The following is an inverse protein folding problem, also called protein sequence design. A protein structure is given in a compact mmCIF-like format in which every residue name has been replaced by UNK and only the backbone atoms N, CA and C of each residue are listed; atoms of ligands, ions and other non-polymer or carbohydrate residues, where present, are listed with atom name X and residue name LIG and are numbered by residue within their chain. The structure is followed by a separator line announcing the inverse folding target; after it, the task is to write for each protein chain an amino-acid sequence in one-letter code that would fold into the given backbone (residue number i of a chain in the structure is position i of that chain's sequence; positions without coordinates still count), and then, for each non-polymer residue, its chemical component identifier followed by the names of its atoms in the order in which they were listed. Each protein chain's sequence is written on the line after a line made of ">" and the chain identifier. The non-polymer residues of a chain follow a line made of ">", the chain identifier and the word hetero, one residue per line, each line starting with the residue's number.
data_IF_674178504921
#
_entry.id   IF_674178504921
#
_cell.length_a   1.000
_cell.length_b   1.000
_cell.length_c   1.000
_cell.angle_alpha   90.00
_cell.angle_beta   90.00
_cell.angle_gamma   90.00
#
_symmetry.space_group_name_H-M   'P 1'
#
loop_
_entity.id
_entity.type
_entity.pdbx_description
1 polymer ?
#
# COMPACT_ATOMS: atom_id res chain seq x y z
N UNK A 1 21.01 6.86 -11.03
CA UNK A 1 21.42 5.88 -9.87
C UNK A 1 20.62 6.42 -8.77
N UNK A 2 19.10 6.48 -8.82
CA UNK A 2 18.13 6.45 -7.45
C UNK A 2 18.06 6.04 -6.56
N UNK A 3 19.12 6.97 -5.49
CA UNK A 3 18.22 5.94 -3.77
C UNK A 3 16.92 6.57 -3.78
N UNK A 4 15.99 5.40 -3.97
CA UNK A 4 14.37 5.51 -3.35
C UNK A 4 14.75 5.63 -1.47
N UNK A 5 14.64 6.77 -1.08
CA UNK A 5 14.60 6.70 0.39
C UNK A 5 13.64 5.75 1.04
N UNK A 6 14.25 4.49 1.25
CA UNK A 6 12.94 3.41 2.17
C UNK A 6 13.26 4.25 3.62
N UNK A 7 11.81 4.28 4.23
CA UNK A 7 11.89 4.34 5.26
C UNK A 7 11.84 3.10 6.05
N UNK A 8 12.94 3.46 7.05
CA UNK A 8 13.65 2.34 7.72
C UNK A 8 12.24 2.48 9.19
N UNK A 9 11.55 1.96 8.85
CA UNK A 9 10.80 1.35 10.15
C UNK A 9 11.61 -0.11 10.86
N UNK A 10 12.20 0.47 11.90
CA UNK A 10 12.80 -0.36 12.57
C UNK A 10 12.95 -0.51 13.97
N UNK A 11 11.32 -1.46 14.54
CA UNK A 11 10.55 -1.39 15.40
C UNK A 11 10.16 -3.47 15.08
N UNK A 12 10.44 -3.78 16.69
CA UNK A 12 9.91 -5.44 16.50
C UNK A 12 8.49 -5.68 16.06
N UNK A 13 7.46 -4.79 15.90
CA UNK A 13 6.43 -5.53 16.11
C UNK A 13 6.03 -4.44 14.32
N UNK A 14 6.78 -4.04 13.54
CA UNK A 14 6.56 -3.89 12.32
C UNK A 14 6.64 -4.83 11.46
N UNK A 15 6.10 -5.22 10.81
CA UNK A 15 5.95 -6.22 9.43
C UNK A 15 5.81 -5.16 8.21
N UNK A 16 6.34 -5.88 7.24
CA UNK A 16 6.95 -4.48 5.81
C UNK A 16 6.82 -5.73 5.07
N UNK A 17 5.28 -6.19 3.94
CA UNK A 17 4.96 -6.77 3.24
C UNK A 17 5.61 -6.16 1.49
N UNK A 18 5.83 -6.27 1.31
CA UNK A 18 6.14 -6.44 -0.69
C UNK A 18 4.83 -6.80 -1.14
N UNK A 19 4.21 -5.40 -1.52
CA UNK A 19 2.70 -5.64 -2.54
C UNK A 19 3.44 -5.68 -3.76
N UNK A 20 2.73 -7.15 -4.85
CA UNK A 20 3.14 -7.26 -6.19
C UNK A 20 2.21 -6.10 -7.02
N UNK A 21 3.18 -5.60 -7.54
CA UNK A 21 2.56 -4.66 -9.01
C UNK A 21 2.11 -5.47 -10.23
N UNK A 22 0.57 -5.67 -10.22
CA UNK A 22 -0.01 -6.25 -11.46
C UNK A 22 -0.75 -5.16 -12.18
N UNK A 23 -0.70 -3.63 -11.90
CA UNK A 23 -1.33 -2.91 -12.99
C UNK A 23 -0.50 -2.85 -14.17
N UNK A 24 1.35 -2.69 -13.40
CA UNK A 24 2.01 -2.37 -14.61
C UNK A 24 3.02 -3.53 -15.20
N UNK A 25 3.04 -4.04 -16.55
CA UNK A 25 4.23 -5.46 -16.78
C UNK A 25 5.56 -4.70 -17.34
N UNK A 26 6.00 -3.36 -17.05
CA UNK A 26 7.04 -2.50 -17.60
C UNK A 26 8.24 -2.84 -16.31
N UNK A 27 9.71 -2.59 -17.19
CA UNK A 27 10.92 -2.26 -16.77
C UNK A 27 11.01 -0.82 -15.83
N UNK A 28 9.72 -0.66 -15.49
CA UNK A 28 9.71 1.18 -15.25
C UNK A 28 9.68 0.71 -13.87
N UNK A 29 10.70 0.88 -12.19
CA UNK A 29 10.59 0.78 -11.12
C UNK A 29 9.66 2.45 -10.90
N UNK A 30 8.60 2.96 -10.87
CA UNK A 30 8.49 4.17 -10.39
C UNK A 30 7.16 3.76 -9.54
N UNK A 31 7.58 3.79 -7.93
CA UNK A 31 6.47 3.84 -6.68
C UNK A 31 5.38 4.59 -6.69
N UNK A 32 5.10 4.80 -7.86
CA UNK A 32 3.09 5.64 -8.48
C UNK A 32 2.31 4.56 -9.02
N UNK A 33 3.17 3.17 -9.32
CA UNK A 33 1.71 2.11 -10.10
C UNK A 33 1.01 1.27 -9.19
N UNK A 34 2.03 1.66 -8.12
CA UNK A 34 0.54 0.69 -7.30
C UNK A 34 -0.33 0.83 -6.81
N UNK A 35 -1.55 -0.02 -7.26
CA UNK A 35 -3.37 0.60 -7.33
C UNK A 35 -4.11 -0.31 -5.93
N UNK A 36 -5.41 0.45 -5.63
CA UNK A 36 -5.92 -0.20 -4.25
C UNK A 36 -6.20 -1.69 -4.74
N UNK A 37 -6.38 -2.35 -6.09
CA UNK A 37 -6.60 -3.28 -6.15
C UNK A 37 -5.36 -4.30 -5.85
N UNK A 38 -3.86 -3.85 -6.12
CA UNK A 38 -2.83 -4.92 -5.61
C UNK A 38 -2.98 -4.61 -4.76
N UNK A 39 -3.35 -3.71 -3.75
CA UNK A 39 -3.31 -3.92 -1.90
C UNK A 39 -4.23 -4.63 -1.03
N UNK A 40 -5.64 -4.38 -2.22
CA UNK A 40 -6.94 -5.44 -1.70
C UNK A 40 -6.31 -6.81 -1.68
N UNK A 41 -5.93 -7.23 -2.86
CA UNK A 41 -5.36 -8.76 -3.15
C UNK A 41 -4.77 -9.53 -2.39
N UNK A 42 -3.62 -8.12 -2.20
CA UNK A 42 -2.10 -8.68 -1.28
C UNK A 42 -3.26 -9.09 0.50
N UNK A 43 -3.99 -8.16 0.84
CA UNK A 43 -4.53 -8.24 1.85
C UNK A 43 -5.15 -8.83 2.67
N UNK A 44 -6.47 -9.13 1.27
CA UNK A 44 -6.81 -10.33 1.10
C UNK A 44 -6.44 -12.00 1.13
N UNK A 45 -5.39 -11.86 0.67
CA UNK A 45 -4.07 -13.09 0.52
C UNK A 45 -3.67 -13.04 2.73
N UNK A 46 -3.97 -12.17 3.43
CA UNK A 46 -3.23 -12.11 4.82
C UNK A 46 -4.26 -12.80 5.51
N UNK A 47 -3.97 -14.15 5.94
CA UNK A 47 -4.71 -15.29 7.42
C UNK A 47 -4.95 -13.66 8.29
N UNK A 48 -6.59 -14.48 8.97
CA UNK A 48 -6.90 -13.20 10.21
C UNK A 48 -6.16 -13.20 11.34
N UNK A 49 -5.46 -14.37 11.34
CA UNK A 49 -4.83 -14.55 12.69
C UNK A 49 -3.29 -13.29 12.34
N UNK A 50 -2.66 -12.95 11.37
CA UNK A 50 -1.82 -12.60 10.85
C UNK A 50 -2.08 -10.74 10.36
N UNK A 51 -3.07 -10.25 10.37
CA UNK A 51 -4.10 -9.20 10.10
C UNK A 51 -3.21 -8.48 10.95
N UNK A 52 -2.77 -7.12 10.27
CA UNK A 52 -2.30 -6.04 11.14
C UNK A 52 -3.26 -5.21 12.09
N UNK A 53 -2.95 -4.15 13.00
CA UNK A 53 -3.82 -3.76 13.54
C UNK A 53 -3.86 -2.13 13.12
N UNK A 54 -3.14 -2.06 12.36
CA UNK A 54 -2.56 -0.88 11.24
C UNK A 54 -1.93 -1.21 10.27
N UNK A 55 -2.49 -0.67 9.06
CA UNK A 55 -2.14 -0.62 7.86
C UNK A 55 -1.14 0.65 7.15
N UNK A 56 0.24 0.77 6.82
CA UNK A 56 0.51 1.82 6.70
C UNK A 56 0.96 1.75 5.13
N UNK A 57 0.48 2.19 4.11
CA UNK A 57 0.79 2.61 2.84
C UNK A 57 1.84 3.69 2.32
N UNK A 58 2.50 4.37 1.39
CA UNK A 58 2.81 5.03 0.47
C UNK A 58 1.86 5.79 0.28
N UNK A 59 2.26 7.21 0.38
CA UNK A 59 1.52 8.39 -0.15
C UNK A 59 2.01 8.73 -1.67
N UNK A 60 3.18 7.89 -2.10
CA UNK A 60 3.56 8.25 -3.48
C UNK A 60 2.38 7.69 -4.80
N UNK A 61 1.93 6.61 -4.48
CA UNK A 61 0.94 6.25 -5.50
C UNK A 61 -0.57 6.62 -5.64
N UNK A 62 -0.96 7.60 -4.60
CA UNK A 62 -2.24 8.09 -4.45
C UNK A 62 -1.97 9.56 -5.11
N UNK A 63 -3.23 10.22 -5.61
CA UNK A 63 -2.80 11.51 -5.51
C UNK A 63 -3.67 11.98 -4.34
N UNK A 64 -3.58 13.77 -4.76
CA UNK A 64 -4.33 14.88 -3.37
C UNK A 64 -5.32 14.62 -2.76
N UNK A 65 -6.13 13.76 -3.65
CA UNK A 65 -6.93 13.23 -2.91
C UNK A 65 -7.63 11.86 -2.62
N UNK A 66 -6.40 11.17 -2.54
CA UNK A 66 -5.97 9.71 -2.17
C UNK A 66 -6.57 8.69 -3.17
N UNK A 67 -6.85 9.33 -4.45
CA UNK A 67 -6.89 8.23 -5.99
C UNK A 67 -5.78 7.16 -6.44
N UNK A 68 -5.79 6.10 -6.68
CA UNK A 68 -4.87 5.57 -7.09
C UNK A 68 -4.84 5.96 -8.59
N UNK A 69 -3.83 5.88 -9.90
CA UNK A 69 -3.28 5.78 -11.14
C UNK A 69 -5.11 5.10 -11.70
N UNK A 70 -6.00 4.24 -11.52
CA UNK A 70 -6.90 4.22 -12.03
C UNK A 70 -8.23 4.80 -11.14
N UNK A 71 -8.51 5.28 -10.37
CA UNK A 71 -9.25 6.68 -10.14
C UNK A 71 -9.81 5.72 -9.02
N UNK A 72 -9.64 5.02 -8.44
CA UNK A 72 -9.80 4.40 -6.73
C UNK A 72 -9.62 5.11 -5.93
N UNK A 73 -10.28 5.35 -5.05
CA UNK A 73 -10.35 5.75 -3.64
C UNK A 73 -9.57 4.83 -2.55
N UNK A 74 -9.04 5.47 -1.85
CA UNK A 74 -8.11 4.39 -0.51
C UNK A 74 -9.03 3.91 0.70
N UNK A 75 -10.24 4.98 0.17
CA UNK A 75 -11.89 4.58 1.15
C UNK A 75 -12.16 3.66 0.75
N UNK A 76 -12.23 2.73 -0.66
CA UNK A 76 -12.34 1.83 -0.41
C UNK A 76 -12.09 0.34 -0.32
N UNK A 77 -10.62 0.75 0.42
CA UNK A 77 -9.88 0.02 1.30
C UNK A 77 -10.10 -0.13 2.63
N UNK A 78 -10.80 1.34 2.99
CA UNK A 78 -11.55 0.87 4.57
C UNK A 78 -12.65 0.27 4.55
N UNK A 79 -13.68 0.36 3.34
CA UNK A 79 -14.94 -0.43 3.53
C UNK A 79 -14.47 -1.32 2.90
N UNK A 80 -13.52 -2.11 2.13
CA UNK A 80 -13.25 -3.65 2.27
C UNK A 80 -13.01 -4.17 3.12
N UNK A 81 -12.03 -4.14 4.48
CA UNK A 81 -11.32 -3.89 5.19
C UNK A 81 -12.07 -3.33 7.21
N UNK A 82 -13.09 -3.34 7.20
CA UNK A 82 -13.78 -2.43 8.25
C UNK A 82 -12.94 -3.21 9.95
N UNK A 83 -12.63 -2.19 10.71
CA UNK A 83 -11.88 -2.13 11.74
C UNK A 83 -9.63 -2.14 11.61
N UNK A 84 -9.75 -1.97 10.19
CA UNK A 84 -8.47 -1.98 10.05
C UNK A 84 -8.03 -0.41 9.43
N UNK A 85 -7.43 0.35 11.02
CA UNK A 85 -7.26 1.55 10.53
C UNK A 85 -5.64 1.87 9.20
N UNK A 86 -6.20 2.45 8.65
CA UNK A 86 -5.35 3.28 7.32
C UNK A 86 -4.60 4.65 7.38
N UNK A 87 -3.35 4.37 7.36
CA UNK A 87 -2.75 5.55 7.33
C UNK A 87 -1.38 5.97 6.13
N UNK A 88 -1.60 6.66 5.65
CA UNK A 88 -0.73 7.35 4.56
C UNK A 88 0.63 7.70 4.84
N UNK A 89 1.57 7.17 4.45
CA UNK A 89 3.22 7.87 5.09
C UNK A 89 3.43 8.68 3.58
N UNK A 90 3.34 9.86 3.99
CA UNK A 90 4.51 10.61 3.49
C UNK A 90 6.02 10.70 3.99
N UNK A 91 7.16 10.59 3.07
CA UNK A 91 8.11 11.13 3.01
C UNK A 91 8.66 12.36 2.84
#
# INVERSE_FOLDING_TARGET
>A
MGVCGGVRFDSPRTRIDAVPNRFFGGTICCAGLLTISDLREHLGAVPQRKKPDLLLIPAAPFDQRGQDLRGKSCRELFHAFPGLPLAALSG
#
